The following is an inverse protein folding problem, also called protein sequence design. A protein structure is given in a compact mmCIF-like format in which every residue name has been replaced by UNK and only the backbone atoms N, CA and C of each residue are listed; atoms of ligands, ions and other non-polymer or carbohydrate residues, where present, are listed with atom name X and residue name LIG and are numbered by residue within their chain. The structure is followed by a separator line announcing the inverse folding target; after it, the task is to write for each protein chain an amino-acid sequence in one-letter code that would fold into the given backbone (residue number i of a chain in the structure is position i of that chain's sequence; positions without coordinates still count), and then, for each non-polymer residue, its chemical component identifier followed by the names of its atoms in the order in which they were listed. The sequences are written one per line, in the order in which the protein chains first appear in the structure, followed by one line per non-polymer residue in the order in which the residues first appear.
data_IF_782581395438
#
_entry.id   IF_782581395438
#
_cell.length_a   1.000
_cell.length_b   1.000
_cell.length_c   1.000
_cell.angle_alpha   90.00
_cell.angle_beta   90.00
_cell.angle_gamma   90.00
#
_symmetry.space_group_name_H-M   'P 1'
#
loop_
_entity.id
_entity.type
_entity.pdbx_description
1 polymer ?
#
# COMPACT_ATOMS: atom_id res chain seq x y z
N UNK A 1 -42.27 -15.90 -14.52
CA UNK A 1 -41.18 -16.67 -15.73
C UNK A 1 -40.36 -15.52 -15.39
N UNK A 2 -39.31 -16.46 -14.71
CA UNK A 2 -37.65 -16.12 -13.98
C UNK A 2 -37.23 -15.66 -15.56
N UNK A 3 -36.07 -15.40 -15.71
CA UNK A 3 -35.07 -15.45 -16.78
C UNK A 3 -34.03 -16.26 -16.12
N UNK A 4 -33.85 -17.33 -16.57
CA UNK A 4 -32.84 -18.06 -16.14
C UNK A 4 -31.39 -17.26 -17.16
N UNK A 5 -30.41 -16.84 -16.07
CA UNK A 5 -28.80 -15.92 -16.30
C UNK A 5 -28.41 -16.93 -17.28
N UNK A 6 -27.92 -15.79 -18.87
CA UNK A 6 -27.44 -16.65 -19.39
C UNK A 6 -25.97 -17.75 -18.58
N UNK A 7 -25.67 -18.75 -19.10
CA UNK A 7 -24.63 -19.80 -18.22
C UNK A 7 -23.55 -19.38 -18.50
N UNK A 8 -23.33 -18.58 -19.50
CA UNK A 8 -21.59 -18.42 -19.94
C UNK A 8 -20.85 -17.08 -20.25
N UNK A 9 -21.70 -15.82 -18.77
CA UNK A 9 -20.68 -14.96 -18.38
C UNK A 9 -19.12 -15.08 -17.46
N UNK A 10 -18.34 -15.72 -18.56
CA UNK A 10 -17.22 -15.68 -17.47
C UNK A 10 -16.98 -14.75 -16.84
N UNK A 11 -16.73 -14.54 -15.27
CA UNK A 11 -16.68 -13.39 -14.67
C UNK A 11 -15.06 -12.72 -14.62
N UNK A 12 -14.92 -11.83 -14.95
CA UNK A 12 -13.21 -11.26 -14.60
C UNK A 12 -13.62 -11.23 -12.99
N UNK A 13 -12.63 -11.61 -12.85
CA UNK A 13 -12.41 -11.54 -11.37
C UNK A 13 -11.70 -10.19 -10.73
N UNK A 14 -12.18 -9.58 -9.74
CA UNK A 14 -12.20 -8.28 -9.09
C UNK A 14 -11.60 -8.67 -7.83
N UNK A 15 -10.37 -7.17 -7.57
CA UNK A 15 -10.38 -6.75 -6.63
C UNK A 15 -11.81 -6.56 -5.66
N UNK A 16 -11.64 -6.92 -4.32
CA UNK A 16 -12.57 -7.08 -3.33
C UNK A 16 -12.73 -5.30 -3.12
N UNK A 17 -12.04 -4.61 -3.60
CA UNK A 17 -12.26 -3.16 -3.03
C UNK A 17 -12.40 -2.59 -4.08
N UNK A 18 -13.33 -1.95 -5.08
CA UNK A 18 -13.46 -0.68 -5.97
C UNK A 18 -13.27 0.26 -5.75
N UNK A 19 -12.20 0.60 -6.38
CA UNK A 19 -11.50 2.16 -6.72
C UNK A 19 -12.71 2.83 -7.51
N UNK A 20 -12.89 4.27 -6.24
CA UNK A 20 -14.03 4.81 -6.55
C UNK A 20 -13.31 6.76 -6.25
N UNK A 21 -12.09 6.79 -6.29
CA UNK A 21 -10.83 7.48 -6.98
C UNK A 21 -10.70 8.64 -5.24
N UNK A 22 -10.94 8.03 -4.06
CA UNK A 22 -11.07 8.41 -2.91
C UNK A 22 -10.63 7.87 -1.76
N UNK A 23 -10.50 6.42 -2.48
CA UNK A 23 -10.13 5.10 -1.39
C UNK A 23 -8.65 4.63 -2.09
N UNK A 24 -7.72 5.55 -2.55
CA UNK A 24 -6.54 5.04 -3.01
C UNK A 24 -5.50 4.14 -2.73
N UNK A 25 -5.20 4.48 -1.40
CA UNK A 25 -4.18 3.83 -1.02
C UNK A 25 -4.91 2.40 -0.03
N UNK A 26 -5.99 2.53 0.13
CA UNK A 26 -6.74 0.82 0.64
C UNK A 26 -6.61 0.46 -0.98
N UNK A 27 -7.20 0.57 -2.39
CA UNK A 27 -7.12 0.16 -3.60
C UNK A 27 -5.87 -0.24 -3.24
N UNK A 28 -4.83 0.89 -3.67
CA UNK A 28 -3.36 -0.11 -4.18
C UNK A 28 -2.65 -0.94 -3.19
N UNK A 29 -3.07 -1.24 -1.94
CA UNK A 29 -2.76 -2.47 -1.26
C UNK A 29 -3.77 -3.79 -1.43
N UNK A 30 -4.89 -3.73 -1.29
CA UNK A 30 -5.80 -4.81 -1.87
C UNK A 30 -5.86 -5.09 -3.19
N UNK A 31 -4.97 -4.47 -4.28
CA UNK A 31 -4.64 -4.34 -6.17
C UNK A 31 -3.54 -5.21 -5.84
N UNK A 32 -2.69 -4.89 -5.35
CA UNK A 32 -1.31 -5.21 -4.98
C UNK A 32 -1.34 -6.86 -4.65
N UNK A 33 -2.46 -6.83 -3.56
CA UNK A 33 -2.42 -8.25 -3.20
C UNK A 33 -3.33 -9.50 -3.65
N UNK A 34 -4.47 -8.92 -4.49
CA UNK A 34 -5.26 -9.84 -5.16
C UNK A 34 -4.49 -9.97 -6.13
N UNK A 35 -3.66 -8.96 -7.08
CA UNK A 35 -3.11 -9.53 -8.11
C UNK A 35 -1.86 -10.22 -8.62
N UNK A 36 -1.13 -10.24 -7.09
CA UNK A 36 0.37 -11.01 -6.52
C UNK A 36 -0.45 -12.55 -6.19
N UNK A 37 -1.52 -12.65 -5.54
CA UNK A 37 -1.83 -14.37 -5.57
C UNK A 37 -2.34 -14.59 -7.06
N UNK A 38 -2.42 -13.91 -8.03
CA UNK A 38 -2.47 -14.14 -9.76
C UNK A 38 -1.32 -14.05 -10.44
N UNK A 39 -0.43 -14.03 -9.33
CA UNK A 39 1.04 -13.66 -10.29
C UNK A 39 0.95 -12.45 -11.54
N UNK A 40 -0.17 -11.52 -12.10
CA UNK A 40 -0.50 -10.76 -12.59
C UNK A 40 0.43 -9.02 -12.05
N UNK A 41 0.91 -9.24 -10.90
CA UNK A 41 1.14 -7.94 -9.82
C UNK A 41 2.34 -6.76 -10.90
N UNK A 42 3.06 -8.17 -11.58
CA UNK A 42 4.97 -7.53 -12.17
C UNK A 42 4.40 -6.81 -13.61
N UNK A 43 3.02 -7.35 -14.07
CA UNK A 43 2.38 -6.64 -15.15
C UNK A 43 2.19 -4.96 -14.94
N UNK A 44 1.28 -4.91 -13.93
CA UNK A 44 0.89 -2.99 -13.47
C UNK A 44 2.17 -2.71 -13.43
N UNK A 45 3.33 -3.12 -12.61
CA UNK A 45 4.68 -2.36 -11.81
C UNK A 45 5.66 -2.37 -13.03
N UNK A 46 5.33 -2.89 -13.61
CA UNK A 46 6.55 -2.67 -15.19
C UNK A 46 7.59 -4.06 -15.22
N UNK A 47 7.54 -4.75 -14.00
CA UNK A 47 8.21 -5.99 -13.76
C UNK A 47 8.44 -6.78 -14.86
N UNK A 48 7.59 -7.07 -15.61
CA UNK A 48 6.89 -8.00 -16.64
C UNK A 48 6.92 -7.37 -17.73
N UNK A 49 8.46 -7.11 -18.28
CA UNK A 49 8.76 -6.95 -20.03
C UNK A 49 7.83 -7.62 -20.89
N UNK A 50 7.69 -7.14 -21.84
CA UNK A 50 7.21 -7.51 -22.96
C UNK A 50 8.03 -8.16 -23.78
N UNK A 51 7.78 -9.60 -24.09
CA UNK A 51 9.01 -10.26 -24.54
C UNK A 51 8.83 -9.54 -26.15
N UNK A 52 10.15 -9.48 -27.26
CA UNK A 52 10.27 -9.23 -28.30
C UNK A 52 9.08 -10.45 -29.26
N UNK A 53 8.27 -9.16 -30.05
CA UNK A 53 7.57 -10.64 -31.24
C UNK A 53 8.43 -11.49 -31.79
N UNK A 54 8.82 -13.13 -31.58
CA UNK A 54 9.19 -14.03 -32.79
C UNK A 54 8.82 -13.53 -33.70
N UNK A 55 10.45 -14.11 -34.77
CA UNK A 55 9.86 -13.95 -35.96
C UNK A 55 10.00 -15.73 -36.38
N UNK A 56 9.15 -15.57 -37.98
CA UNK A 56 8.80 -17.03 -38.24
C UNK A 56 10.75 -17.25 -39.32
N UNK A 57 11.26 -18.26 -38.72
CA UNK A 57 12.25 -18.97 -39.37
C UNK A 57 11.99 -19.67 -40.62
N UNK A 58 13.05 -18.76 -41.75
CA UNK A 58 12.85 -18.88 -43.38
C UNK A 58 13.28 -20.27 -43.78
N UNK A 59 12.66 -20.72 -44.65
CA UNK A 59 13.15 -22.29 -45.17
C UNK A 59 14.11 -22.06 -45.31
N UNK A 60 15.43 -23.34 -45.78
CA UNK A 60 16.69 -23.54 -46.10
C UNK A 60 16.42 -23.57 -47.63
N UNK A 61 17.50 -22.82 -47.92
CA UNK A 61 17.44 -22.82 -49.56
C UNK A 61 18.56 -23.77 -49.84
N UNK A 62 18.26 -24.85 -50.81
CA UNK A 62 19.14 -25.46 -51.14
C UNK A 62 20.65 -25.39 -52.36
N UNK A 63 21.66 -25.56 -52.23
CA UNK A 63 22.45 -25.19 -53.57
C UNK A 63 22.42 -26.17 -54.29
N UNK A 64 22.31 -26.29 -55.63
CA UNK A 64 22.00 -26.60 -56.15
C UNK A 64 22.86 -28.14 -56.50
N UNK A 65 23.85 -28.31 -56.16
CA UNK A 65 25.02 -29.10 -55.94
C UNK A 65 25.66 -29.70 -54.65
N UNK A 66 24.45 -29.23 -53.60
CA UNK A 66 24.44 -29.56 -52.16
C UNK A 66 23.97 -31.15 -52.06
N UNK A 67 25.14 -32.09 -51.55
CA UNK A 67 24.74 -33.68 -51.08
C UNK A 67 23.97 -33.39 -50.22
N UNK A 68 23.75 -34.92 -50.05
CA UNK A 68 22.14 -35.41 -48.84
C UNK A 68 22.40 -34.88 -47.76
N UNK A 69 23.83 -35.30 -47.60
CA UNK A 69 24.40 -34.76 -45.53
C UNK A 69 24.54 -33.37 -45.51
N UNK A 70 24.77 -32.38 -46.38
CA UNK A 70 24.65 -31.04 -46.25
C UNK A 70 23.48 -30.17 -46.20
N UNK A 71 22.69 -31.16 -46.88
CA UNK A 71 21.05 -30.95 -47.14
C UNK A 71 20.27 -31.48 -45.68
N UNK A 72 20.42 -32.52 -45.14
CA UNK A 72 20.24 -32.83 -43.90
C UNK A 72 20.74 -31.93 -42.68
N UNK A 73 21.52 -31.32 -42.67
CA UNK A 73 22.61 -30.61 -41.84
C UNK A 73 22.17 -29.38 -42.05
N UNK A 74 21.61 -29.09 -43.02
CA UNK A 74 20.94 -27.48 -43.22
C UNK A 74 19.10 -27.32 -42.71
N UNK A 75 18.63 -28.87 -42.74
CA UNK A 75 16.90 -29.09 -42.21
C UNK A 75 17.09 -29.31 -40.86
N UNK A 76 18.52 -29.90 -40.52
CA UNK A 76 18.58 -30.08 -38.42
C UNK A 76 18.55 -28.57 -38.25
N UNK A 77 19.35 -27.79 -39.14
CA UNK A 77 19.55 -26.26 -38.41
C UNK A 77 18.16 -25.49 -38.61
N UNK A 78 17.27 -25.89 -39.75
CA UNK A 78 16.05 -24.86 -39.64
C UNK A 78 15.09 -25.73 -38.31
N UNK A 79 15.20 -26.84 -38.15
CA UNK A 79 14.38 -27.63 -37.14
C UNK A 79 14.72 -27.14 -35.80
N UNK A 80 15.95 -27.10 -35.64
CA UNK A 80 16.37 -26.51 -34.30
C UNK A 80 15.77 -25.23 -34.25
N UNK A 81 15.91 -24.14 -35.42
CA UNK A 81 15.29 -22.43 -35.43
C UNK A 81 14.18 -22.70 -35.21
N UNK A 82 13.34 -23.77 -35.25
CA UNK A 82 11.62 -23.59 -35.51
C UNK A 82 11.29 -23.74 -34.21
N UNK A 83 12.01 -25.03 -33.21
CA UNK A 83 11.80 -25.64 -32.04
C UNK A 83 11.93 -23.82 -31.21
N UNK A 84 13.06 -23.39 -31.38
CA UNK A 84 13.38 -21.97 -30.78
C UNK A 84 12.45 -20.95 -31.39
N UNK A 85 11.73 -20.62 -32.54
CA UNK A 85 10.52 -19.77 -32.40
C UNK A 85 9.79 -20.15 -31.68
N UNK A 86 8.98 -21.60 -31.94
CA UNK A 86 8.02 -21.95 -31.15
C UNK A 86 8.06 -22.30 -29.56
N UNK A 87 9.16 -22.19 -29.17
CA UNK A 87 9.32 -21.78 -27.52
C UNK A 87 9.32 -20.35 -27.43
N UNK A 88 9.80 -19.65 -28.01
CA UNK A 88 9.63 -17.49 -27.98
C UNK A 88 7.85 -17.44 -28.23
N UNK A 89 7.72 -17.95 -29.03
CA UNK A 89 6.03 -17.42 -29.40
C UNK A 89 5.35 -17.96 -28.10
N UNK A 90 5.60 -19.23 -27.88
CA UNK A 90 4.96 -19.51 -26.38
C UNK A 90 4.77 -18.80 -25.38
N UNK A 91 5.98 -18.02 -25.38
CA UNK A 91 6.46 -17.39 -24.16
C UNK A 91 5.66 -15.57 -24.68
N UNK A 92 5.72 -15.71 -25.62
CA UNK A 92 5.11 -14.13 -26.25
C UNK A 92 3.41 -13.98 -26.30
N UNK A 93 2.97 -15.04 -26.53
CA UNK A 93 1.64 -15.39 -26.49
C UNK A 93 0.88 -15.39 -25.06
N UNK A 94 1.60 -16.03 -23.81
CA UNK A 94 1.27 -16.18 -22.85
C UNK A 94 1.72 -14.82 -21.92
N UNK A 95 2.59 -14.26 -22.10
CA UNK A 95 2.51 -12.50 -21.70
C UNK A 95 1.64 -11.82 -22.25
N UNK A 96 1.07 -12.11 -23.63
CA UNK A 96 -0.05 -11.28 -23.95
C UNK A 96 -1.45 -11.36 -23.41
N UNK A 97 -1.45 -12.78 -22.93
CA UNK A 97 -2.63 -13.44 -22.31
C UNK A 97 -2.57 -12.81 -20.42
N UNK A 98 -1.65 -12.82 -19.88
CA UNK A 98 -2.01 -12.55 -18.63
C UNK A 98 -1.48 -10.66 -18.96
N UNK A 99 -0.81 -10.10 -19.66
CA UNK A 99 -1.40 -8.38 -20.00
C UNK A 99 -2.86 -7.95 -20.42
N UNK A 100 -3.38 -8.95 -21.09
CA UNK A 100 -5.04 -8.80 -21.01
C UNK A 100 -5.91 -9.36 -19.69
N UNK A 101 -5.56 -10.10 -19.13
CA UNK A 101 -6.10 -10.76 -17.89
C UNK A 101 -5.95 -9.50 -16.74
N UNK A 102 -4.32 -9.08 -16.87
CA UNK A 102 -4.85 -7.91 -15.71
C UNK A 102 -4.94 -6.42 -15.94
N UNK A 103 -5.16 -6.33 -17.18
CA UNK A 103 -6.07 -4.87 -17.86
C UNK A 103 -7.27 -5.15 -17.87
N UNK A 104 -7.81 -6.29 -17.54
CA UNK A 104 -9.33 -6.54 -17.48
C UNK A 104 -9.62 -6.41 -15.95
N UNK A 105 -8.72 -7.20 -15.02
CA UNK A 105 -8.89 -7.51 -13.79
C UNK A 105 -8.92 -5.58 -13.02
N UNK A 106 -7.84 -4.79 -13.77
CA UNK A 106 -7.46 -3.67 -13.03
C UNK A 106 -8.90 -2.49 -13.68
N UNK A 107 -9.50 -2.71 -14.78
CA UNK A 107 -10.51 -2.05 -15.38
C UNK A 107 -11.87 -2.28 -14.38
N UNK A 108 -12.09 -3.81 -14.05
CA UNK A 108 -13.14 -3.92 -13.77
C UNK A 108 -13.31 -3.92 -11.68
N UNK A 109 -11.91 -3.54 -11.76
CA UNK A 109 -11.81 -3.20 -9.69
C UNK A 109 -12.11 -2.00 -9.78
N UNK A 110 -12.44 -0.51 -10.91
CA UNK A 110 -12.40 0.56 -10.51
C UNK A 110 -14.20 0.86 -10.90
N UNK A 111 -14.41 1.95 -10.40
CA UNK A 111 -16.05 2.71 -11.15
C UNK A 111 -16.02 2.87 -12.90
N UNK A 112 -16.86 3.27 -13.19
CA UNK A 112 -16.50 2.41 -15.06
C UNK A 112 -16.55 3.89 -15.39
N UNK A 113 -16.78 5.36 -14.39
CA UNK A 113 -16.49 6.24 -15.12
C UNK A 113 -14.56 7.13 -14.92
N UNK A 114 -14.26 6.60 -14.22
CA UNK A 114 -12.96 5.93 -13.87
C UNK A 114 -11.92 5.09 -15.11
N UNK A 115 -12.47 3.84 -14.90
CA UNK A 115 -11.83 3.14 -16.11
C UNK A 115 -11.98 3.69 -17.65
N UNK A 116 -12.72 4.35 -17.33
CA UNK A 116 -13.03 5.17 -19.02
C UNK A 116 -12.00 6.27 -19.54
N UNK A 117 -11.20 6.26 -17.96
CA UNK A 117 -10.24 7.69 -18.79
C UNK A 117 -9.03 7.57 -18.55
N UNK A 118 -8.95 5.50 -19.00
CA UNK A 118 -7.60 4.84 -19.40
C UNK A 118 -7.82 4.27 -20.40
N UNK A 119 -9.18 4.51 -21.70
CA UNK A 119 -9.13 4.55 -22.70
C UNK A 119 -7.98 5.18 -23.95
N UNK A 120 -7.32 4.51 -24.33
CA UNK A 120 -6.33 4.73 -25.26
C UNK A 120 -4.54 4.38 -24.86
N UNK A 121 -4.71 3.92 -23.23
CA UNK A 121 -3.32 3.77 -23.01
C UNK A 121 -3.38 2.18 -23.53
N UNK A 122 -1.90 1.87 -23.78
CA UNK A 122 -1.44 0.57 -24.38
C UNK A 122 -1.28 -0.84 -23.57
N UNK A 123 -1.07 -0.68 -22.36
CA UNK A 123 -0.84 -1.54 -21.29
C UNK A 123 -1.33 -1.32 -20.41
N UNK A 124 -1.42 -2.37 -19.13
CA UNK A 124 -2.19 -1.95 -18.09
C UNK A 124 -0.61 -1.61 -17.02
N UNK A 125 0.62 -1.42 -17.28
CA UNK A 125 1.50 -0.64 -16.77
C UNK A 125 1.46 0.87 -17.21
N UNK A 126 0.86 1.03 -18.23
CA UNK A 126 0.70 2.63 -18.74
C UNK A 126 -0.75 3.10 -18.14
N UNK A 127 -1.51 1.87 -17.38
CA UNK A 127 -3.18 2.56 -16.69
C UNK A 127 -2.73 2.66 -15.47
N UNK A 128 -1.35 1.93 -14.76
CA UNK A 128 -0.93 1.47 -13.07
C UNK A 128 -0.29 3.08 -13.04
N UNK A 129 0.58 3.26 -13.85
CA UNK A 129 1.53 4.39 -13.51
C UNK A 129 0.41 5.70 -13.14
N UNK A 130 -0.11 5.58 -14.46
CA UNK A 130 -1.02 7.36 -14.81
C UNK A 130 -1.97 7.85 -13.14
N UNK A 131 -2.39 5.80 -12.65
CA UNK A 131 -3.44 6.20 -11.77
C UNK A 131 -2.53 6.74 -10.38
N UNK A 132 -1.32 5.92 -10.34
CA UNK A 132 -0.24 6.43 -9.26
C UNK A 132 0.04 8.45 -9.36
N UNK A 133 0.94 8.72 -10.43
CA UNK A 133 0.59 9.93 -10.57
C UNK A 133 -0.89 10.57 -10.14
N UNK A 134 -1.72 10.36 -10.60
CA UNK A 134 -2.59 11.25 -10.34
C UNK A 134 -3.45 11.09 -9.25
N UNK A 135 -3.38 10.15 -8.28
CA UNK A 135 -4.16 10.10 -7.14
C UNK A 135 -3.02 9.59 -5.69
N UNK A 136 -1.35 9.68 -6.45
CA UNK A 136 -0.51 9.91 -4.78
C UNK A 136 -0.33 11.31 -4.57
N UNK A 137 -0.22 12.21 -5.80
CA UNK A 137 0.02 13.97 -5.90
C UNK A 137 -1.40 14.17 -5.01
N UNK A 138 -2.81 14.08 -5.61
CA UNK A 138 -4.04 13.85 -4.56
C UNK A 138 -4.19 13.81 -3.22
N UNK A 139 -3.42 12.94 -3.09
CA UNK A 139 -3.34 12.26 -1.51
C UNK A 139 -2.88 12.96 -0.56
N UNK A 140 -1.28 13.51 -0.96
CA UNK A 140 -0.62 14.42 -0.56
C UNK A 140 -1.06 16.01 -0.18
N UNK A 141 -1.83 16.57 -1.33
CA UNK A 141 -2.56 17.40 -1.33
C UNK A 141 -3.70 17.67 -0.32
N UNK A 142 -4.74 16.40 -0.21
CA UNK A 142 -5.81 15.85 0.68
C UNK A 142 -5.23 15.81 1.95
N UNK A 143 -3.85 15.08 2.16
CA UNK A 143 -3.91 14.67 3.23
C UNK A 143 -3.07 16.30 4.33
N UNK A 144 -2.40 17.37 3.73
CA UNK A 144 -2.35 18.10 3.94
C UNK A 144 -3.38 19.06 4.49
N UNK A 145 -4.58 19.10 3.56
CA UNK A 145 -5.22 19.72 3.78
C UNK A 145 -6.55 19.14 5.30
N UNK A 146 -5.97 17.73 5.23
CA UNK A 146 -6.85 17.29 6.27
C UNK A 146 -6.11 17.78 7.55
N UNK A 147 -5.16 17.76 7.92
CA UNK A 147 -3.83 18.56 8.51
C UNK A 147 -4.21 20.11 8.96
N UNK A 148 -4.39 20.56 7.68
CA UNK A 148 -4.98 22.26 8.15
C UNK A 148 -6.14 22.26 8.99
N UNK A 149 -7.23 21.31 8.29
CA UNK A 149 -8.53 21.22 9.01
C UNK A 149 -8.36 20.45 10.29
N UNK A 150 -7.51 19.76 10.99
CA UNK A 150 -7.26 19.05 12.31
C UNK A 150 -6.41 20.16 13.24
N UNK A 151 -5.84 21.18 12.36
CA UNK A 151 -5.04 22.43 13.21
C UNK A 151 -6.17 23.47 13.34
N UNK A 152 -7.26 23.45 12.44
CA UNK A 152 -7.60 24.17 12.54
C UNK A 152 -9.37 24.28 13.62
N UNK A 153 -9.46 23.28 13.91
CA UNK A 153 -10.22 22.65 15.26
C UNK A 153 -9.65 23.63 16.37
N UNK A 154 -11.33 24.08 16.65
CA UNK A 154 -11.29 24.87 18.32
C UNK A 154 -12.63 23.96 18.55
N UNK A 155 -12.86 23.97 20.20
CA UNK A 155 -14.15 23.38 20.78
C UNK A 155 -15.26 24.99 20.67
N UNK A 156 -14.83 25.36 20.36
CA UNK A 156 -15.78 26.97 20.41
C UNK A 156 -16.98 26.80 21.51
N UNK A 157 -17.86 26.46 20.74
CA UNK A 157 -19.37 26.83 21.51
C UNK A 157 -20.31 25.24 21.58
N UNK A 158 -19.04 24.31 20.60
CA UNK A 158 -19.48 23.26 20.46
C UNK A 158 -19.52 22.17 22.43
N UNK A 159 -20.32 21.41 22.08
CA UNK A 159 -20.57 20.20 22.99
C UNK A 159 -19.16 19.45 23.18
N UNK A 160 -18.53 19.00 24.76
CA UNK A 160 -16.92 18.15 24.54
C UNK A 160 -17.25 17.00 23.60
N UNK A 161 -18.32 16.04 23.65
CA UNK A 161 -18.96 15.49 23.09
C UNK A 161 -18.57 15.14 21.73
N UNK A 162 -19.19 16.77 21.30
CA UNK A 162 -19.56 16.94 19.94
C UNK A 162 -18.13 17.10 18.79
N UNK A 163 -17.25 17.82 19.91
CA UNK A 163 -16.20 18.52 19.01
C UNK A 163 -14.93 16.74 19.29
N UNK A 164 -15.42 15.84 20.53
CA UNK A 164 -14.41 14.70 20.64
C UNK A 164 -15.18 13.62 19.12
N UNK A 165 -16.22 13.78 18.56
CA UNK A 165 -16.73 13.24 17.40
C UNK A 165 -16.14 14.00 15.98
N UNK A 166 -16.21 15.38 16.41
CA UNK A 166 -15.58 16.28 14.85
C UNK A 166 -13.62 15.68 15.03
N UNK A 167 -13.36 15.62 16.38
CA UNK A 167 -12.01 15.61 16.31
C UNK A 167 -11.61 13.88 15.73
N UNK A 168 -12.48 12.95 16.24
CA UNK A 168 -12.53 11.78 15.76
C UNK A 168 -12.00 10.88 14.42
N UNK A 169 -13.39 11.73 14.23
CA UNK A 169 -13.78 11.74 12.10
C UNK A 169 -12.34 12.17 11.31
N UNK A 170 -11.79 13.22 11.80
CA UNK A 170 -10.60 13.94 11.57
C UNK A 170 -9.37 13.22 11.46
N UNK A 171 -9.28 12.22 12.64
CA UNK A 171 -8.69 11.35 13.05
C UNK A 171 -8.13 10.20 11.80
N UNK A 172 -9.64 9.74 11.66
CA UNK A 172 -9.97 8.53 10.90
C UNK A 172 -9.46 9.04 9.35
N UNK A 173 -9.93 9.95 8.96
CA UNK A 173 -9.48 10.32 7.84
C UNK A 173 -8.43 10.45 7.79
N UNK A 174 -7.15 11.25 8.48
CA UNK A 174 -5.86 11.18 8.13
C UNK A 174 -5.48 9.68 8.93
N UNK A 175 -5.84 8.75 9.41
CA UNK A 175 -5.30 7.53 9.34
C UNK A 175 -5.31 6.74 7.97
N UNK A 176 -7.06 6.42 7.32
CA UNK A 176 -7.10 6.45 5.67
C UNK A 176 -6.61 7.20 4.90
N UNK A 177 -5.82 8.34 5.44
CA UNK A 177 -4.60 8.97 4.26
C UNK A 177 -3.26 8.63 4.55
N UNK A 178 -2.73 8.40 5.97
CA UNK A 178 -1.24 8.09 6.26
C UNK A 178 -1.09 6.67 6.51
N UNK A 179 -2.27 5.56 6.18
CA UNK A 179 -1.81 3.95 6.28
C UNK A 179 -0.49 4.32 4.70
N UNK A 180 -0.63 5.44 4.17
CA UNK A 180 0.35 5.63 2.98
C UNK A 180 2.07 5.49 3.86
N UNK A 181 1.84 6.41 4.60
CA UNK A 181 2.99 6.60 5.80
C UNK A 181 3.61 5.43 6.47
N UNK A 182 2.84 4.67 6.68
CA UNK A 182 3.88 3.19 7.39
C UNK A 182 3.40 1.86 6.63
N UNK A 183 2.71 2.31 5.23
CA UNK A 183 3.37 1.24 4.14
C UNK A 183 4.43 1.11 3.30
N UNK A 184 5.23 2.96 3.72
CA UNK A 184 6.47 2.47 3.11
C UNK A 184 7.41 1.66 3.79
N UNK A 185 7.61 0.98 3.68
CA UNK A 185 8.36 -0.29 4.13
C UNK A 185 10.06 0.45 4.13
N UNK A 186 10.42 1.42 4.43
CA UNK A 186 12.24 1.91 4.17
C UNK A 186 12.49 0.60 4.38
N UNK A 187 13.34 -0.52 3.76
CA UNK A 187 14.10 -1.70 4.03
C UNK A 187 14.33 -1.57 5.70
N UNK A 188 13.50 -2.11 6.70
CA UNK A 188 13.61 -2.23 7.92
C UNK A 188 14.45 -3.50 8.17
N UNK A 189 14.73 -4.17 6.89
CA UNK A 189 15.76 -5.34 6.75
C UNK A 189 17.09 -4.69 7.27
N UNK A 190 17.60 -5.10 8.08
CA UNK A 190 18.74 -4.59 9.11
C UNK A 190 19.86 -5.49 7.55
N UNK A 191 20.96 -4.48 6.82
CA UNK A 191 21.47 -4.62 5.88
C UNK A 191 22.36 -5.52 6.45
N UNK A 192 22.60 -6.87 5.56
CA UNK A 192 23.77 -7.80 6.41
C UNK A 192 25.21 -7.05 5.58
N UNK A 193 26.09 -6.66 7.16
CA UNK A 193 27.23 -6.50 6.59
C UNK A 193 28.19 -7.20 5.50
N UNK A 194 27.80 -8.39 5.52
CA UNK A 194 28.70 -9.04 4.67
C UNK A 194 28.39 -9.19 3.39
N UNK A 195 27.11 -9.68 2.93
CA UNK A 195 26.71 -9.76 1.79
C UNK A 195 25.61 -8.27 0.79
N UNK A 196 25.41 -7.29 1.75
CA UNK A 196 24.55 -6.32 1.53
C UNK A 196 23.43 -5.90 0.87
N UNK A 197 22.67 -7.72 1.12
CA UNK A 197 21.31 -7.55 0.74
C UNK A 197 20.27 -7.32 1.89
N UNK A 198 19.42 -6.97 2.08
CA UNK A 198 18.65 -6.52 2.83
C UNK A 198 17.96 -8.06 3.29
N UNK A 199 17.22 -7.76 5.02
CA UNK A 199 16.12 -9.02 5.01
C UNK A 199 16.58 -10.20 6.26
N UNK A 200 18.18 -10.03 6.58
CA UNK A 200 18.54 -11.20 7.59
C UNK A 200 19.91 -10.16 8.23
N UNK A 201 20.37 -10.52 9.45
CA UNK A 201 21.62 -9.87 10.47
C UNK A 201 22.80 -10.59 9.77
N UNK A 202 24.09 -10.49 9.82
CA UNK A 202 25.43 -11.04 9.60
C UNK A 202 25.46 -12.18 9.97
N UNK A 203 25.31 -12.30 11.04
CA UNK A 203 25.02 -13.72 12.15
C UNK A 203 24.23 -14.96 11.43
N UNK A 204 23.25 -14.42 10.69
CA UNK A 204 22.45 -15.66 9.85
C UNK A 204 22.45 -15.34 8.07
N UNK A 205 23.74 -14.84 7.88
CA UNK A 205 24.56 -14.58 6.48
C UNK A 205 24.56 -15.83 5.83
N UNK A 206 24.03 -16.61 4.77
CA UNK A 206 23.81 -17.82 4.00
C UNK A 206 25.29 -18.07 3.51
N UNK A 207 25.62 -16.60 2.65
CA UNK A 207 26.78 -16.65 2.00
C UNK A 207 28.12 -16.60 2.84
N UNK A 208 27.84 -15.46 3.95
CA UNK A 208 29.25 -15.79 4.98
C UNK A 208 29.42 -17.39 6.01
N UNK A 209 28.06 -18.27 6.02
CA UNK A 209 28.35 -19.60 6.86
C UNK A 209 29.15 -20.58 5.56
N UNK A 210 28.29 -19.94 4.27
CA UNK A 210 29.08 -21.34 3.02
C UNK A 210 30.48 -20.82 3.02
N UNK A 211 31.50 -19.32 3.30
CA UNK A 211 32.66 -19.56 3.07
C UNK A 211 33.13 -19.88 4.59
N UNK A 212 32.84 -19.47 5.59
CA UNK A 212 33.33 -20.35 6.88
C UNK A 212 33.01 -22.23 6.96
N UNK A 213 32.25 -22.57 6.38
CA UNK A 213 31.88 -23.98 6.00
C UNK A 213 33.00 -24.05 5.23
N UNK A 214 33.42 -23.19 4.35
CA UNK A 214 34.34 -23.92 3.14
C UNK A 214 36.38 -24.05 3.87
N UNK A 215 36.19 -22.98 4.89
CA UNK A 215 37.68 -22.84 5.67
C UNK A 215 37.65 -23.20 6.88
N UNK A 216 36.21 -24.50 7.72
CA UNK A 216 36.57 -24.86 8.54
C UNK A 216 36.95 -26.05 8.54
N UNK A 217 37.76 -26.72 7.33
CA UNK A 217 38.35 -27.87 7.09
C UNK A 217 39.78 -27.72 8.09
N UNK A 218 39.55 -26.89 8.87
CA UNK A 218 41.34 -26.73 9.41
C UNK A 218 40.91 -26.04 10.65
N UNK A 219 40.96 -26.93 11.92
CA UNK A 219 41.36 -26.18 13.34
C UNK A 219 40.06 -25.54 14.33
N UNK A 220 40.30 -25.74 15.39
CA UNK A 220 39.19 -26.19 16.67
C UNK A 220 39.24 -24.98 17.46
N UNK A 221 38.66 -24.91 18.29
CA UNK A 221 38.48 -24.31 19.86
C UNK A 221 38.30 -22.34 20.03
N UNK A 222 37.82 -21.97 20.85
CA UNK A 222 37.58 -20.87 21.68
C UNK A 222 37.50 -19.73 21.37
N UNK A 223 36.43 -18.67 22.42
CA UNK A 223 36.62 -17.54 22.07
C UNK A 223 35.27 -16.96 22.64
N UNK A 224 35.10 -16.51 23.85
CA UNK A 224 33.86 -15.94 24.68
C UNK A 224 33.62 -14.51 24.40
N UNK A 225 32.71 -14.07 24.46
CA UNK A 225 32.07 -12.68 25.15
C UNK A 225 31.65 -11.44 24.38
N UNK A 226 30.13 -11.11 24.89
CA UNK A 226 30.09 -9.55 24.27
C UNK A 226 28.72 -9.13 24.12
N UNK A 227 28.15 -9.04 25.65
CA UNK A 227 26.64 -7.79 24.95
C UNK A 227 27.86 -6.58 24.79
N UNK A 228 26.72 -5.59 23.92
CA UNK A 228 26.39 -4.39 23.95
C UNK A 228 25.60 -3.56 23.39
N UNK A 229 24.55 -3.44 24.30
CA UNK A 229 23.54 -2.96 24.48
C UNK A 229 23.43 -1.21 23.62
N UNK A 230 23.47 -1.28 21.99
CA UNK A 230 23.59 0.12 21.41
C UNK A 230 22.25 1.26 21.05
N UNK A 231 22.20 1.86 22.51
CA UNK A 231 20.85 2.91 22.05
C UNK A 231 21.31 3.98 21.11
N UNK A 232 20.37 3.33 19.99
CA UNK A 232 20.45 3.89 18.21
C UNK A 232 19.68 5.28 18.75
N UNK A 233 20.02 6.21 19.12
CA UNK A 233 19.41 7.71 18.89
C UNK A 233 19.63 7.91 17.57
N UNK A 234 18.07 7.33 16.67
CA UNK A 234 17.30 7.84 15.74
C UNK A 234 17.54 9.44 15.36
N UNK A 235 18.06 9.99 14.30
CA UNK A 235 17.73 11.41 14.36
C UNK A 235 16.39 11.80 13.71
N UNK A 236 15.26 12.11 14.13
CA UNK A 236 14.42 12.10 13.72
C UNK A 236 14.45 13.63 12.49
N UNK A 237 13.72 13.70 11.60
CA UNK A 237 13.62 14.52 10.48
C UNK A 237 12.78 15.90 11.32
N UNK A 238 13.38 16.97 11.22
CA UNK A 238 12.71 18.12 11.61
C UNK A 238 10.92 18.07 11.72
N UNK A 239 9.83 17.55 10.39
CA UNK A 239 8.68 17.42 10.21
C UNK A 239 7.59 16.05 11.03
N UNK A 240 8.82 14.65 11.48
CA UNK A 240 8.48 14.02 12.28
C UNK A 240 8.50 14.58 14.01
N UNK A 241 9.82 15.49 14.14
CA UNK A 241 10.10 16.06 15.38
C UNK A 241 8.34 17.29 15.78
N UNK A 242 8.14 17.71 14.42
CA UNK A 242 6.93 18.80 14.51
C UNK A 242 5.94 17.97 14.94
N UNK A 243 5.56 16.82 14.14
CA UNK A 243 4.24 16.05 14.37
C UNK A 243 4.38 15.42 15.85
N UNK A 244 5.25 14.74 16.23
CA UNK A 244 5.83 14.28 17.34
C UNK A 244 5.76 15.35 18.68
N UNK A 245 5.73 16.91 18.37
CA UNK A 245 5.79 17.40 19.26
C UNK A 245 3.97 18.04 19.17
N UNK A 246 3.58 18.16 18.26
CA UNK A 246 1.98 18.36 18.16
C UNK A 246 1.41 17.29 18.88
N UNK A 247 1.43 15.69 18.93
CA UNK A 247 1.27 14.87 19.67
C UNK A 247 1.72 15.09 20.73
N UNK A 248 2.09 15.52 21.15
CA UNK A 248 2.64 15.92 23.03
C UNK A 248 1.59 16.92 23.53
N UNK A 249 2.24 18.26 22.44
CA UNK A 249 0.79 19.22 23.07
C UNK A 249 -0.54 19.05 23.20
N UNK A 250 -1.14 18.26 22.08
CA UNK A 250 -2.48 17.68 22.40
C UNK A 250 -2.97 16.99 23.96
N UNK A 251 -2.15 16.07 23.40
CA UNK A 251 -1.82 15.51 24.96
C UNK A 251 -1.82 16.36 26.51
N UNK A 252 -0.56 16.54 25.83
CA UNK A 252 -0.77 18.03 27.72
C UNK A 252 -1.90 18.56 27.90
N UNK A 253 -2.97 19.15 26.79
CA UNK A 253 -4.06 19.96 26.71
C UNK A 253 -5.07 19.16 27.26
N UNK A 254 -4.99 17.80 26.72
CA UNK A 254 -6.14 17.00 27.18
C UNK A 254 -5.87 16.65 28.64
N UNK A 255 -4.86 16.44 29.27
CA UNK A 255 -4.32 16.28 30.44
C UNK A 255 -4.40 17.56 31.67
N UNK A 256 -4.47 18.45 31.03
CA UNK A 256 -4.23 20.02 32.31
C UNK A 256 -6.13 20.51 32.51
N UNK A 257 -7.05 19.53 31.81
CA UNK A 257 -8.84 19.96 32.07
C UNK A 257 -8.83 18.85 33.04
N UNK A 258 -7.83 18.19 33.56
CA UNK A 258 -8.83 17.86 35.30
C UNK A 258 -8.58 18.07 36.77
N UNK A 259 -7.91 18.78 36.46
CA UNK A 259 -7.87 19.60 37.61
C UNK A 259 -8.55 20.62 38.53
N UNK A 260 -10.02 20.36 38.47
CA UNK A 260 -11.20 21.09 39.60
C UNK A 260 -11.60 20.77 41.11
N UNK A 261 -10.30 21.25 41.24
CA UNK A 261 -10.11 21.27 43.05
C UNK A 261 -11.52 20.53 43.98
N UNK A 262 -11.12 19.96 44.76
CA UNK A 262 -12.08 19.38 45.53
C UNK A 262 -12.62 20.47 46.67
N UNK A 263 -13.71 20.73 46.63
CA UNK A 263 -14.57 21.07 47.95
C UNK A 263 -15.87 20.10 48.40
N UNK A 264 -15.46 19.51 49.50
CA UNK A 264 -16.80 18.19 50.24
C UNK A 264 -17.62 20.01 50.71
N UNK A 265 -18.98 19.16 50.57
CA UNK A 265 -19.92 19.40 51.55
C UNK A 265 -20.91 18.36 51.14
N UNK A 266 -21.70 17.59 52.82
CA UNK A 266 -22.14 16.41 52.64
C UNK A 266 -23.17 17.02 53.34
N UNK A 267 -23.93 16.61 53.06
CA UNK A 267 -25.82 16.20 53.79
C UNK A 267 -26.62 16.68 54.23
N UNK A 268 -28.11 16.75 53.30
CA UNK A 268 -29.35 16.47 53.92
C UNK A 268 -30.29 18.03 54.25
N UNK A 269 -31.38 17.93 53.55
CA UNK A 269 -32.70 17.46 54.06
C UNK A 269 -33.29 19.19 54.81
N UNK A 270 -34.47 19.27 54.44
CA UNK A 270 -35.15 20.38 54.70
C UNK A 270 -36.08 20.04 56.42
N UNK A 271 -36.62 21.27 56.59
CA UNK A 271 -38.54 21.59 56.48
C UNK A 271 -38.68 23.61 56.87
N UNK A 272 -40.08 23.57 57.19
CA UNK A 272 -40.22 24.68 56.78
C UNK A 272 -41.07 25.84 57.23
N UNK A 273 -41.89 26.48 57.28
CA UNK A 273 -43.16 27.69 57.79
C UNK A 273 -42.55 29.01 58.27
N UNK A 274 -43.53 29.92 57.30
CA UNK A 274 -43.33 31.32 58.42
C UNK A 274 -43.93 32.60 57.31
N UNK A 275 -45.43 32.76 57.26
CA UNK A 275 -45.53 33.73 56.76
C UNK A 275 -45.86 34.71 57.53
N UNK A 276 -46.47 35.84 58.03
CA UNK A 276 -46.77 36.82 56.40
C UNK A 276 -46.28 38.73 57.17
N UNK A 277 -46.06 39.27 56.44
CA UNK A 277 -46.79 41.06 56.40
C UNK A 277 -45.92 41.35 54.98
N UNK A 278 -46.81 42.17 54.65
CA UNK A 278 -47.51 43.07 53.70
C UNK A 278 -47.13 44.55 54.33
N UNK A 279 -47.15 45.61 54.24
CA UNK A 279 -48.26 45.98 52.99
C UNK A 279 -48.23 47.43 51.74
N UNK A 280 -48.91 47.44 51.06
CA UNK A 280 -48.95 48.71 49.97
C UNK A 280 -48.12 48.53 48.84
N UNK A 281 -49.16 49.17 47.94
CA UNK A 281 -50.18 49.31 47.29
C UNK A 281 -50.17 49.82 45.86
N UNK A 282 -51.21 49.71 45.31
CA UNK A 282 -51.79 50.58 43.78
C UNK A 282 -52.22 49.72 42.92
N UNK A 283 -54.12 49.99 42.48
CA UNK A 283 -54.84 49.75 41.30
C UNK A 283 -54.19 50.46 40.08
N UNK A 284 -54.71 50.49 38.96
CA UNK A 284 -55.62 50.54 38.41
C UNK A 284 -55.72 50.59 36.89
N UNK A 285 -57.00 49.88 36.72
CA UNK A 285 -57.66 49.64 35.30
C UNK A 285 -57.06 49.00 34.07
#
# INVERSE_FOLDING_TARGET
MASLGRPDAILVPRCPVIFNGTNWGDFVFHMEVHMDGQLLWGYLTGERICPPRPLLPTPPTYPPDADDDAKNDLLEAFEAEMESYQSDLGVYETWLREEKSAKAILLASMEVDLSLFHRGLATSHLMWDHLCRSYEIRNEAMYLAVVEEAQSLRQFDSTVEGFHRQMTAVWHRLDSLGTEFCGGGAPSGIQCGYCKIYGHEEKDCRKKQRDRSGRCGRHSFQGSGGSSTSQSTRSVSAAEQEVLGLFRRLTTAAQASGHGTTAQASSSTPPPSGSPCGPFGGNWA
#
